data_IF_186343300204
#
_entry.id   IF_186343300204
#
_cell.length_a   1.000
_cell.length_b   1.000
_cell.length_c   1.000
_cell.angle_alpha   90.00
_cell.angle_beta   90.00
_cell.angle_gamma   90.00
#
_symmetry.space_group_name_H-M   'P 1'
#
loop_
_entity.id
_entity.type
_entity.pdbx_description
1 polymer ?
#
# COMPACT_ATOMS: atom_id res chain seq x y z
N UNK A 1 -1.54 50.67 -9.22
CA UNK A 1 -2.21 49.57 -8.45
C UNK A 1 -2.35 48.23 -9.21
N UNK A 2 -1.57 47.46 -8.82
CA UNK A 2 -1.15 46.05 -8.60
C UNK A 2 -0.99 45.22 -10.24
N UNK A 3 0.20 45.15 -9.90
CA UNK A 3 1.27 44.21 -11.02
C UNK A 3 0.78 42.91 -11.34
N UNK A 4 0.36 42.72 -12.96
CA UNK A 4 -0.47 41.18 -12.73
C UNK A 4 1.01 40.59 -13.39
N UNK A 5 0.57 39.42 -12.59
CA UNK A 5 1.24 38.30 -13.03
C UNK A 5 0.58 36.86 -12.57
N UNK A 6 0.56 36.95 -11.34
CA UNK A 6 -0.46 35.95 -10.63
C UNK A 6 -1.17 36.93 -9.35
N UNK A 7 -2.29 36.67 -9.24
CA UNK A 7 -3.55 37.10 -8.43
C UNK A 7 -4.17 35.67 -7.96
N UNK A 8 -4.23 35.97 -6.32
CA UNK A 8 -5.22 34.91 -5.51
C UNK A 8 -6.18 35.12 -6.40
N UNK A 9 -6.49 33.67 -5.88
CA UNK A 9 -7.86 32.92 -6.85
C UNK A 9 -8.14 32.35 -5.94
N UNK A 10 -9.91 32.16 -5.59
CA UNK A 10 -10.33 31.27 -4.80
C UNK A 10 -10.90 29.92 -5.88
N UNK A 11 -10.59 28.57 -6.29
CA UNK A 11 -10.77 27.47 -6.92
C UNK A 11 -11.73 26.20 -6.21
N UNK A 12 -12.55 25.69 -6.80
CA UNK A 12 -12.99 24.30 -5.78
C UNK A 12 -12.76 23.43 -6.53
N UNK A 13 -12.43 22.57 -5.66
CA UNK A 13 -11.97 21.35 -5.58
C UNK A 13 -13.05 20.35 -6.01
N UNK A 14 -12.32 19.60 -7.14
CA UNK A 14 -13.48 18.53 -8.22
C UNK A 14 -13.94 17.04 -6.80
N UNK A 15 -12.98 17.03 -6.23
CA UNK A 15 -13.49 15.96 -5.37
C UNK A 15 -14.13 16.22 -3.87
N UNK A 16 -13.42 17.08 -3.23
CA UNK A 16 -14.55 17.42 -2.19
C UNK A 16 -15.46 18.74 -1.90
N UNK A 17 -15.06 19.02 -3.24
CA UNK A 17 -16.12 20.73 -3.38
C UNK A 17 -16.01 21.70 -2.18
N UNK A 18 -14.32 21.33 -1.83
CA UNK A 18 -14.02 22.94 -1.20
C UNK A 18 -13.46 23.98 -1.96
N UNK A 19 -13.88 25.05 -1.32
CA UNK A 19 -13.02 26.68 -1.97
C UNK A 19 -11.56 26.53 -1.19
N UNK A 20 -10.67 26.62 -2.05
CA UNK A 20 -9.43 26.55 -1.63
C UNK A 20 -8.66 27.88 -2.44
N UNK A 21 -7.75 28.68 -1.09
CA UNK A 21 -6.85 29.65 -2.22
C UNK A 21 -5.85 29.38 -2.93
N UNK A 22 -5.57 29.55 -3.68
CA UNK A 22 -4.99 29.67 -5.26
C UNK A 22 -3.50 31.20 -5.00
N UNK A 23 -3.03 30.70 -3.93
CA UNK A 23 -2.18 32.15 -3.57
C UNK A 23 -0.90 32.15 -4.68
N UNK A 24 -0.61 33.48 -4.88
CA UNK A 24 0.48 33.63 -5.85
C UNK A 24 1.99 32.51 -5.70
N UNK A 25 1.89 32.74 -4.36
CA UNK A 25 2.80 31.54 -4.30
C UNK A 25 2.73 30.22 -4.22
N UNK A 26 1.62 29.67 -4.72
CA UNK A 26 1.51 28.52 -5.12
C UNK A 26 1.41 28.56 -6.84
N UNK A 27 0.93 29.85 -7.50
CA UNK A 27 1.02 29.94 -8.69
C UNK A 27 2.70 29.90 -9.48
N UNK A 28 3.41 30.52 -8.40
CA UNK A 28 4.89 30.45 -9.23
C UNK A 28 5.65 29.20 -8.86
N UNK A 29 5.26 27.88 -7.71
CA UNK A 29 5.83 26.75 -7.54
C UNK A 29 4.88 26.04 -8.87
N UNK A 30 3.90 26.10 -9.51
CA UNK A 30 3.01 25.58 -10.71
C UNK A 30 4.61 26.24 -11.83
N UNK A 31 4.60 27.37 -11.82
CA UNK A 31 5.48 27.84 -13.04
C UNK A 31 6.27 27.56 -13.31
N UNK A 32 7.23 27.34 -12.39
CA UNK A 32 8.59 26.55 -12.15
C UNK A 32 9.11 25.55 -12.16
N UNK A 33 7.76 24.93 -11.99
CA UNK A 33 7.47 22.88 -12.48
C UNK A 33 6.82 22.87 -13.73
N UNK A 34 7.15 24.66 -14.63
CA UNK A 34 6.15 23.76 -16.23
C UNK A 34 4.89 23.52 -15.87
N UNK A 35 4.22 23.68 -15.17
CA UNK A 35 2.51 23.70 -14.96
C UNK A 35 2.19 24.79 -15.41
N UNK A 36 1.16 24.49 -16.44
CA UNK A 36 1.05 25.97 -17.47
C UNK A 36 -0.93 25.82 -16.76
N UNK A 37 -0.95 24.35 -16.43
CA UNK A 37 -2.37 24.65 -16.05
C UNK A 37 -3.08 24.86 -14.52
N UNK A 38 -3.90 25.27 -13.40
CA UNK A 38 -4.51 25.27 -12.16
C UNK A 38 -4.78 24.75 -11.76
N UNK A 39 -4.33 24.18 -10.21
CA UNK A 39 -4.54 22.79 -9.70
C UNK A 39 -6.73 22.41 -9.68
N UNK A 40 -6.79 21.70 -10.00
CA UNK A 40 -8.33 21.28 -10.34
C UNK A 40 -8.67 20.67 -8.69
N UNK A 41 -7.88 20.22 -7.91
CA UNK A 41 -8.00 19.10 -6.59
C UNK A 41 -6.83 20.34 -5.26
N UNK A 42 -7.86 20.12 -4.51
CA UNK A 42 -7.00 21.19 -3.11
C UNK A 42 -5.36 19.71 -2.64
N UNK A 43 -4.72 20.80 -1.75
CA UNK A 43 -4.13 20.31 -1.51
C UNK A 43 -3.95 18.87 -0.41
N UNK A 44 -5.13 19.05 0.32
CA UNK A 44 -5.85 17.89 1.03
C UNK A 44 -5.95 16.77 0.63
N UNK A 45 -6.47 17.05 -0.81
CA UNK A 45 -7.15 15.55 -1.80
C UNK A 45 -5.58 14.90 -2.52
N UNK A 46 -4.58 16.29 -2.51
CA UNK A 46 -3.47 15.80 -2.80
C UNK A 46 -2.53 15.41 -2.15
N UNK A 47 -2.75 15.59 -1.08
CA UNK A 47 -1.92 14.28 -0.13
C UNK A 47 -2.53 13.38 0.14
N UNK A 48 -3.75 12.78 0.32
CA UNK A 48 -4.58 11.79 0.85
C UNK A 48 -3.92 10.95 -0.81
N UNK A 49 -4.23 10.83 -1.44
CA UNK A 49 -4.12 10.35 -3.01
C UNK A 49 -2.64 9.88 -2.88
N UNK A 50 -1.75 10.78 -2.10
CA UNK A 50 -0.16 10.34 -2.64
C UNK A 50 0.46 9.73 -1.18
N UNK A 51 -0.89 9.76 -0.13
CA UNK A 51 -0.31 8.42 0.89
C UNK A 51 -1.35 7.17 0.55
N UNK A 52 -2.25 7.24 0.15
CA UNK A 52 -2.82 5.96 -0.18
C UNK A 52 -2.17 5.10 -1.23
N UNK A 53 -1.27 5.98 -2.29
CA UNK A 53 -0.24 5.60 -3.26
C UNK A 53 0.99 4.41 -2.49
N UNK A 54 1.53 5.21 -1.08
CA UNK A 54 2.39 5.21 -0.19
C UNK A 54 2.61 3.36 0.04
N UNK A 55 1.07 3.60 0.84
CA UNK A 55 0.29 2.46 1.74
C UNK A 55 0.72 1.20 0.94
N UNK A 56 -0.15 0.79 -0.41
CA UNK A 56 0.22 -0.22 -1.39
C UNK A 56 1.82 -0.84 -1.29
N UNK A 57 2.55 -0.30 -1.44
CA UNK A 57 4.30 -0.08 -1.21
C UNK A 57 4.71 -0.65 0.72
N UNK A 58 3.77 -0.59 1.17
CA UNK A 58 4.09 -0.72 2.72
C UNK A 58 4.21 -2.35 2.92
N UNK A 59 3.59 -3.18 2.15
CA UNK A 59 3.50 -4.67 2.58
C UNK A 59 4.38 -5.46 2.68
N UNK A 60 5.74 -5.02 2.31
CA UNK A 60 6.63 -6.18 2.08
C UNK A 60 7.71 -5.56 3.28
N UNK A 61 6.77 -5.94 4.35
CA UNK A 61 7.50 -6.50 5.92
C UNK A 61 8.28 -7.95 5.54
N UNK A 62 9.50 -7.76 4.87
CA UNK A 62 10.10 -9.46 5.26
C UNK A 62 9.93 -9.87 7.02
N UNK A 63 9.38 -10.97 7.03
CA UNK A 63 8.69 -11.66 8.08
C UNK A 63 10.60 -12.00 8.40
N UNK A 64 10.70 -11.34 9.84
CA UNK A 64 12.29 -11.52 10.54
C UNK A 64 11.93 -12.90 11.18
N UNK A 65 13.03 -14.01 10.31
CA UNK A 65 12.78 -14.79 10.76
C UNK A 65 13.63 -15.50 12.16
N UNK A 66 12.33 -15.26 12.76
CA UNK A 66 12.31 -16.26 14.18
C UNK A 66 12.41 -17.25 13.99
N UNK A 67 13.52 -18.26 14.42
CA UNK A 67 13.49 -19.91 14.48
C UNK A 67 12.40 -20.44 15.67
N UNK A 68 12.17 -21.10 14.70
CA UNK A 68 11.27 -22.26 16.04
C UNK A 68 12.24 -22.07 17.02
N UNK A 69 11.70 -21.85 18.22
CA UNK A 69 12.18 -22.34 20.05
C UNK A 69 11.89 -23.51 20.61
N UNK A 70 13.12 -24.63 20.03
CA UNK A 70 13.21 -25.59 20.31
C UNK A 70 13.00 -25.74 21.68
N UNK A 71 11.90 -26.45 22.01
CA UNK A 71 11.44 -26.78 23.14
C UNK A 71 12.01 -28.21 23.63
N UNK A 72 12.99 -28.38 24.05
CA UNK A 72 13.75 -29.33 24.50
C UNK A 72 12.98 -29.65 25.61
N UNK A 73 12.12 -30.71 25.57
CA UNK A 73 10.79 -31.27 26.75
C UNK A 73 11.06 -33.00 26.16
N UNK A 74 12.46 -33.71 26.54
CA UNK A 74 12.72 -35.33 26.33
C UNK A 74 12.96 -35.95 27.67
N UNK A 75 12.76 -35.96 28.70
CA UNK A 75 12.65 -36.89 29.53
C UNK A 75 11.24 -37.66 29.43
N UNK A 76 11.92 -38.73 28.67
CA UNK A 76 10.46 -39.20 28.47
C UNK A 76 11.29 -40.94 28.64
N UNK A 77 11.17 -41.91 29.16
CA UNK A 77 11.98 -42.70 29.48
C UNK A 77 11.10 -43.95 28.25
N UNK A 78 11.78 -44.74 27.08
CA UNK A 78 11.84 -46.07 26.39
C UNK A 78 10.48 -46.44 27.12
N UNK A 79 9.57 -46.89 25.82
CA UNK A 79 8.52 -47.69 25.85
C UNK A 79 8.52 -47.74 24.15
N UNK A 80 8.65 -48.75 23.71
CA UNK A 80 7.87 -49.05 22.04
C UNK A 80 6.68 -49.73 22.23
N UNK A 81 5.54 -49.92 21.82
CA UNK A 81 5.43 -50.87 21.17
C UNK A 81 4.77 -50.64 19.67
N UNK A 82 4.86 -51.55 18.80
CA UNK A 82 4.28 -52.26 17.51
C UNK A 82 3.75 -51.21 16.45
N UNK A 83 4.55 -50.76 15.42
CA UNK A 83 3.80 -52.25 14.20
C UNK A 83 2.37 -52.41 13.54
N UNK A 84 1.99 -51.68 13.34
CA UNK A 84 1.39 -52.29 11.99
C UNK A 84 0.56 -51.45 10.94
N UNK A 85 0.09 -51.78 9.25
CA UNK A 85 -0.84 -51.16 8.56
C UNK A 85 0.06 -49.97 7.68
N UNK A 86 0.84 -50.48 6.82
CA UNK A 86 0.36 -51.03 5.32
C UNK A 86 -0.96 -50.11 4.87
N UNK A 87 0.26 -49.11 3.98
CA UNK A 87 0.09 -49.09 2.20
C UNK A 87 -1.16 -49.53 1.57
N UNK A 88 -1.74 -48.20 1.33
CA UNK A 88 -2.81 -48.17 0.33
C UNK A 88 -3.13 -47.42 -0.79
N UNK A 89 -2.11 -46.90 -1.54
CA UNK A 89 -2.39 -46.21 -2.90
C UNK A 89 -2.24 -46.51 -3.87
N UNK A 90 -2.84 -46.18 -5.53
CA UNK A 90 -3.70 -45.95 -5.90
C UNK A 90 -4.49 -46.17 -6.75
N UNK A 91 -5.49 -45.75 -7.18
CA UNK A 91 -6.08 -45.75 -8.90
C UNK A 91 -7.42 -45.25 -9.14
N UNK A 92 -7.82 -44.43 -9.82
CA UNK A 92 -7.28 -44.07 -11.00
C UNK A 92 -7.95 -42.93 -11.80
N UNK A 93 -7.35 -42.55 -12.77
CA UNK A 93 -8.03 -41.25 -13.61
C UNK A 93 -9.04 -42.37 -14.60
N UNK A 94 -9.99 -41.22 -15.17
CA UNK A 94 -10.15 -41.19 -16.84
C UNK A 94 -10.25 -40.12 -17.26
N UNK A 95 -9.68 -39.81 -18.70
CA UNK A 95 -9.40 -38.51 -20.07
C UNK A 95 -10.93 -38.69 -20.21
N UNK A 96 -10.78 -37.22 -20.66
CA UNK A 96 -12.05 -36.44 -21.09
C UNK A 96 -11.95 -37.06 -22.94
N UNK A 97 -12.91 -36.86 -23.09
CA UNK A 97 -13.41 -37.02 -24.64
C UNK A 97 -15.00 -35.49 -24.44
#
# INVERSE_FOLDING_TARGET
>A
MDNGKFKDKILICVDCKEEFAFTIGAQEYFAERGFTEDPKRCRTCYAVYKDVMKQKNRGVKKPERGLPMDVEMEDAPFRFPDSDVMDSVPSERPNVE
#
